data_IF_740655270932
#
_entry.id   IF_740655270932
#
_cell.length_a   1.000
_cell.length_b   1.000
_cell.length_c   1.000
_cell.angle_alpha   90.00
_cell.angle_beta   90.00
_cell.angle_gamma   90.00
#
_symmetry.space_group_name_H-M   'P 1'
#
loop_
_entity.id
_entity.type
_entity.pdbx_description
1 polymer ?
#
# COMPACT_ATOMS: atom_id res chain seq x y z
N UNK A 1 -14.96 -21.57 4.79
CA UNK A 1 -14.06 -20.34 4.83
C UNK A 1 -14.50 -19.45 6.78
N UNK A 2 -13.42 -20.18 7.08
CA UNK A 2 -13.27 -19.20 8.46
C UNK A 2 -13.07 -17.79 8.27
N UNK A 3 -14.29 -16.61 8.53
CA UNK A 3 -14.09 -15.31 8.22
C UNK A 3 -12.70 -14.85 9.28
N UNK A 4 -11.43 -14.06 8.64
CA UNK A 4 -10.58 -13.83 9.15
C UNK A 4 -10.56 -12.47 10.67
N UNK A 5 -9.95 -12.86 11.29
CA UNK A 5 -10.37 -12.68 12.80
C UNK A 5 -9.80 -10.68 12.65
N UNK A 6 -11.24 -10.41 13.30
CA UNK A 6 -11.42 -9.10 13.18
C UNK A 6 -10.33 -8.39 13.83
N UNK A 7 -9.51 -7.66 12.97
CA UNK A 7 -8.40 -6.87 13.03
C UNK A 7 -8.98 -5.02 14.63
N UNK A 8 -8.31 -5.52 15.59
CA UNK A 8 -8.17 -4.12 16.06
C UNK A 8 -7.69 -3.23 16.14
N UNK A 9 -7.91 -2.13 15.28
CA UNK A 9 -6.84 -1.17 15.29
C UNK A 9 -6.26 -0.36 16.04
N UNK A 10 -5.39 -0.21 16.45
CA UNK A 10 -4.62 1.24 17.43
C UNK A 10 -5.74 2.27 17.13
N UNK A 11 -6.18 2.60 18.90
CA UNK A 11 -6.91 3.51 19.15
C UNK A 11 -5.84 4.95 18.20
N UNK A 12 -4.91 5.27 18.53
CA UNK A 12 -3.74 6.16 17.81
C UNK A 12 -3.93 6.37 16.10
N UNK A 13 -3.50 5.03 15.95
CA UNK A 13 -3.90 5.04 14.30
C UNK A 13 -5.12 5.54 13.61
N UNK A 14 -6.66 4.54 14.24
CA UNK A 14 -7.83 4.79 13.96
C UNK A 14 -8.39 6.48 14.24
N UNK A 15 -7.58 7.30 15.33
CA UNK A 15 -7.56 8.76 15.40
C UNK A 15 -7.10 9.53 14.33
N UNK A 16 -5.76 9.37 14.20
CA UNK A 16 -5.01 9.75 13.27
C UNK A 16 -5.59 9.95 11.32
N UNK A 17 -6.22 8.35 11.03
CA UNK A 17 -7.05 8.26 9.80
C UNK A 17 -8.64 9.06 10.12
N UNK A 18 -9.20 9.42 11.09
CA UNK A 18 -10.28 9.75 11.17
C UNK A 18 -10.31 11.61 11.29
N UNK A 19 -9.07 11.96 11.46
CA UNK A 19 -8.64 13.45 11.52
C UNK A 19 -8.62 13.97 10.06
N UNK A 20 -8.43 13.42 9.53
CA UNK A 20 -8.70 13.58 7.81
C UNK A 20 -9.66 13.17 6.93
N UNK A 21 -10.29 13.86 6.49
CA UNK A 21 -11.67 13.89 5.62
C UNK A 21 -11.42 12.38 4.73
N UNK A 22 -10.33 12.82 4.09
CA UNK A 22 -10.25 11.42 3.40
C UNK A 22 -10.04 10.08 3.45
N UNK A 23 -9.28 10.09 4.31
CA UNK A 23 -8.84 8.76 4.89
C UNK A 23 -10.42 8.29 5.80
N UNK A 24 -10.48 9.47 6.25
CA UNK A 24 -12.17 8.64 7.24
C UNK A 24 -12.89 8.42 6.21
N UNK A 25 -12.69 8.73 5.48
CA UNK A 25 -14.23 8.41 3.91
C UNK A 25 -13.48 6.75 4.01
N UNK A 26 -12.60 6.78 4.14
CA UNK A 26 -11.85 5.43 3.39
C UNK A 26 -12.48 4.15 4.51
N UNK A 27 -12.03 4.93 5.91
CA UNK A 27 -12.16 4.35 6.90
C UNK A 27 -13.64 3.21 7.00
N UNK A 28 -14.87 4.44 6.60
CA UNK A 28 -15.95 4.51 6.55
C UNK A 28 -16.50 3.19 5.67
N UNK A 29 -15.70 3.08 4.83
CA UNK A 29 -16.14 2.40 3.33
C UNK A 29 -16.13 0.66 3.79
N UNK A 30 -17.90 -0.08 4.24
CA UNK A 30 -18.10 -1.00 4.44
C UNK A 30 -17.39 -1.93 3.46
N UNK A 31 -16.99 -1.50 1.86
CA UNK A 31 -16.46 -2.59 0.99
C UNK A 31 -15.00 -3.35 1.82
N UNK A 32 -14.81 -2.49 2.73
CA UNK A 32 -13.02 -2.65 3.35
C UNK A 32 -13.45 -3.40 4.09
N UNK A 33 -12.42 -3.91 4.49
CA UNK A 33 -12.41 -4.55 6.36
C UNK A 33 -10.92 -4.46 6.53
N UNK A 34 -10.49 -3.59 8.30
CA UNK A 34 -9.24 -3.52 8.44
C UNK A 34 -8.44 -4.63 8.53
N UNK A 35 -6.76 -4.99 8.28
CA UNK A 35 -6.22 -6.40 8.48
C UNK A 35 -5.17 -5.96 8.93
N UNK A 36 -4.10 -6.54 10.22
CA UNK A 36 -3.38 -6.66 10.61
C UNK A 36 -2.22 -6.04 9.04
N UNK A 37 -1.23 -5.20 8.56
CA UNK A 37 -0.18 -5.14 8.02
C UNK A 37 1.03 -5.88 8.64
N UNK A 38 1.08 -7.22 8.11
CA UNK A 38 2.10 -8.23 8.12
C UNK A 38 3.37 -7.48 8.47
N UNK A 39 4.07 -6.90 7.62
CA UNK A 39 5.42 -6.10 7.51
C UNK A 39 5.52 -5.14 8.70
N UNK A 40 4.34 -4.68 9.41
CA UNK A 40 4.47 -3.77 10.45
C UNK A 40 4.54 -4.64 12.04
N UNK A 41 4.78 -6.02 11.99
CA UNK A 41 4.74 -7.13 13.19
C UNK A 41 6.14 -6.71 13.24
N UNK A 42 6.16 -6.71 14.73
CA UNK A 42 8.12 -6.92 15.10
C UNK A 42 8.38 -7.96 14.90
N UNK A 43 9.71 -8.86 14.55
CA UNK A 43 9.89 -10.40 14.17
C UNK A 43 11.00 -10.48 15.18
N UNK A 44 11.09 -10.06 15.99
CA UNK A 44 12.91 -10.27 17.24
C UNK A 44 13.67 -11.26 17.16
N UNK A 45 13.06 -12.71 16.94
CA UNK A 45 13.50 -13.63 16.96
C UNK A 45 14.71 -14.06 14.93
N UNK A 46 13.89 -13.31 13.91
CA UNK A 46 14.37 -13.47 12.54
C UNK A 46 14.56 -12.20 12.00
N UNK A 47 14.50 -11.15 13.09
CA UNK A 47 14.96 -9.82 12.48
C UNK A 47 13.66 -9.83 11.31
N UNK A 48 12.88 -10.64 10.58
CA UNK A 48 12.23 -10.10 9.43
C UNK A 48 11.04 -9.08 9.71
N UNK A 49 11.04 -7.89 8.44
CA UNK A 49 10.60 -6.90 8.26
C UNK A 49 10.82 -6.05 9.50
N UNK A 50 12.50 -5.76 10.10
CA UNK A 50 12.56 -5.14 10.92
C UNK A 50 12.99 -3.40 10.37
N UNK A 51 13.14 -3.51 9.36
CA UNK A 51 12.90 -1.87 8.41
C UNK A 51 11.44 -1.67 8.33
N UNK A 52 10.66 -2.00 8.02
CA UNK A 52 9.02 -1.60 7.94
C UNK A 52 8.81 -1.90 9.11
N UNK A 53 8.91 -2.34 10.70
CA UNK A 53 8.67 -2.82 11.48
C UNK A 53 8.76 -1.71 12.99
N UNK A 54 10.05 -1.43 12.41
CA UNK A 54 10.87 -1.20 14.05
C UNK A 54 11.62 0.31 13.12
N UNK A 55 12.48 0.44 12.30
CA UNK A 55 13.02 1.51 11.74
C UNK A 55 12.75 2.62 10.81
N UNK A 56 11.72 2.08 10.32
CA UNK A 56 10.40 3.38 9.90
C UNK A 56 9.09 3.50 10.25
N UNK A 57 9.43 2.93 11.90
CA UNK A 57 7.67 2.84 12.28
C UNK A 57 8.20 3.72 13.62
N UNK A 58 8.65 5.35 13.72
CA UNK A 58 8.65 5.52 14.56
C UNK A 58 8.12 7.22 14.50
N UNK A 59 8.02 8.38 15.57
CA UNK A 59 7.10 9.41 15.31
C UNK A 59 7.37 10.07 13.96
N UNK A 60 8.62 10.08 13.33
CA UNK A 60 9.40 11.18 12.69
C UNK A 60 9.42 10.32 11.48
N UNK A 61 9.08 8.94 11.35
CA UNK A 61 9.07 8.30 10.02
C UNK A 61 7.54 8.05 9.52
N UNK A 62 6.83 6.76 9.81
CA UNK A 62 5.74 5.90 9.63
C UNK A 62 4.95 6.14 10.60
N UNK A 63 4.45 6.66 11.96
CA UNK A 63 3.87 6.37 12.69
C UNK A 63 2.41 5.54 13.07
N UNK A 64 2.08 5.96 11.83
CA UNK A 64 0.20 5.41 11.26
C UNK A 64 0.56 4.32 9.71
N UNK A 65 0.25 3.30 9.63
CA UNK A 65 -0.03 2.67 8.75
C UNK A 65 -1.25 1.94 9.03
N UNK A 66 -2.53 1.63 7.72
CA UNK A 66 -3.36 0.70 8.21
C UNK A 66 -3.91 0.28 7.14
N UNK A 67 -3.68 -1.20 6.67
CA UNK A 67 -4.23 -1.87 5.65
C UNK A 67 -5.64 -2.10 5.47
N UNK A 68 -6.43 -1.76 4.35
CA UNK A 68 -7.98 -1.88 4.41
C UNK A 68 -7.65 -2.84 3.43
N UNK A 69 -8.29 -4.39 3.39
CA UNK A 69 -7.95 -5.16 2.05
C UNK A 69 -9.81 -4.93 1.76
N UNK A 70 -10.65 -5.11 0.74
CA UNK A 70 -11.64 -5.53 0.17
C UNK A 70 -12.33 -6.72 0.63
N UNK A 71 -13.01 -6.79 1.41
CA UNK A 71 -13.99 -7.89 1.63
C UNK A 71 -14.24 -8.80 0.72
N UNK A 72 -13.83 -10.46 1.21
CA UNK A 72 -14.00 -11.66 0.20
C UNK A 72 -15.29 -11.58 -0.29
N UNK A 73 -14.95 -12.34 -1.35
CA UNK A 73 -16.52 -11.75 -2.66
C UNK A 73 -16.83 -10.49 -3.16
N UNK A 74 -15.93 -9.54 -2.79
CA UNK A 74 -16.04 -8.25 -3.71
C UNK A 74 -14.74 -8.69 -3.93
N UNK A 75 -14.22 -8.75 -4.01
CA UNK A 75 -12.70 -8.62 -5.10
C UNK A 75 -12.61 -9.13 -6.59
N UNK A 76 -12.27 -8.09 -7.48
CA UNK A 76 -12.48 -8.82 -8.97
C UNK A 76 -12.09 -9.62 -9.26
N UNK A 77 -12.26 -10.10 -10.48
CA UNK A 77 -11.42 -11.27 -11.08
C UNK A 77 -10.34 -10.83 -11.37
N UNK A 78 -9.11 -11.56 -10.82
CA UNK A 78 -7.56 -11.64 -11.26
C UNK A 78 -7.96 -12.44 -13.13
N UNK A 79 -7.24 -11.55 -14.15
CA UNK A 79 -7.17 -11.68 -15.91
C UNK A 79 -5.73 -12.89 -15.29
N UNK A 80 -5.99 -14.18 -16.37
CA UNK A 80 -5.43 -14.48 -16.32
C UNK A 80 -4.06 -14.16 -17.07
N UNK A 81 -2.85 -14.90 -16.92
CA UNK A 81 -1.80 -14.48 -17.85
C UNK A 81 -0.91 -13.14 -17.30
N UNK A 82 0.27 -12.91 -17.97
CA UNK A 82 0.75 -11.70 -17.99
C UNK A 82 0.36 -10.77 -18.10
N UNK A 83 -0.09 -9.38 -17.59
CA UNK A 83 -0.51 -8.14 -18.15
C UNK A 83 0.03 -7.88 -19.12
N UNK A 84 -0.67 -7.33 -20.61
CA UNK A 84 0.06 -6.74 -21.53
C UNK A 84 0.04 -5.19 -21.37
N UNK A 85 1.35 -4.78 -20.81
CA UNK A 85 1.65 -3.45 -20.41
C UNK A 85 2.61 -2.55 -21.42
N UNK A 86 2.13 -1.51 -22.01
CA UNK A 86 2.92 -0.64 -22.41
C UNK A 86 4.76 -0.50 -22.34
N UNK A 87 5.49 -0.57 -23.07
CA UNK A 87 6.60 0.30 -22.27
C UNK A 87 6.60 1.43 -23.49
N UNK A 88 7.24 2.72 -22.95
CA UNK A 88 7.54 3.10 -21.40
C UNK A 88 6.59 3.38 -20.52
N UNK A 89 6.54 3.17 -18.82
CA UNK A 89 5.54 3.27 -18.13
C UNK A 89 4.66 4.58 -18.24
N UNK A 90 5.01 5.76 -18.79
CA UNK A 90 4.17 6.62 -19.40
C UNK A 90 2.61 6.67 -19.96
N UNK A 91 2.57 5.55 -20.78
CA UNK A 91 1.75 4.65 -21.60
C UNK A 91 0.80 3.47 -21.05
N UNK A 92 0.94 3.34 -19.48
CA UNK A 92 0.42 2.43 -18.68
C UNK A 92 -1.28 2.77 -19.08
N UNK A 93 -2.05 2.19 -18.93
CA UNK A 93 -3.63 2.83 -19.30
C UNK A 93 -3.94 3.27 -18.19
N UNK A 94 -4.64 4.55 -17.48
CA UNK A 94 -5.25 4.96 -16.43
C UNK A 94 -6.25 3.60 -15.91
N UNK A 95 -6.07 3.96 -14.73
CA UNK A 95 -6.53 2.78 -13.69
C UNK A 95 -8.05 3.89 -13.91
N UNK A 96 -9.51 3.43 -14.17
CA UNK A 96 -10.77 4.09 -14.04
C UNK A 96 -10.90 4.83 -12.36
N UNK A 97 -10.93 5.72 -12.17
CA UNK A 97 -11.71 6.21 -10.80
C UNK A 97 -12.61 5.58 -10.01
N UNK A 98 -13.47 5.02 -10.85
CA UNK A 98 -14.22 3.92 -9.99
C UNK A 98 -14.48 2.66 -9.92
N UNK A 99 -13.02 2.39 -10.10
CA UNK A 99 -12.12 1.03 -10.26
C UNK A 99 -11.94 0.40 -8.86
N UNK A 100 -12.73 -0.03 -7.94
CA UNK A 100 -12.34 -0.10 -6.45
C UNK A 100 -10.92 -1.55 -6.83
N UNK A 101 -10.40 -0.19 -5.00
CA UNK A 101 -8.42 -1.18 -5.18
C UNK A 101 -8.85 -2.46 -4.68
N UNK A 102 -8.12 -3.79 -4.89
CA UNK A 102 -7.92 -4.76 -3.98
C UNK A 102 -7.76 -4.34 -2.46
N UNK A 103 -6.54 -3.64 -2.40
CA UNK A 103 -6.05 -3.24 -1.05
C UNK A 103 -6.25 -1.69 -0.70
N UNK A 104 -6.22 -1.25 0.11
CA UNK A 104 -5.93 0.29 0.35
C UNK A 104 -5.07 0.36 1.54
N UNK A 105 -3.94 0.99 1.54
CA UNK A 105 -2.65 1.43 2.60
C UNK A 105 -3.00 2.69 2.83
N UNK A 106 -3.55 3.10 3.77
CA UNK A 106 -3.47 4.82 4.71
C UNK A 106 -2.23 4.73 5.62
N UNK A 107 -1.69 6.10 4.89
CA UNK A 107 -0.22 6.09 5.32
C UNK A 107 -0.03 7.25 6.24
N UNK A 108 0.71 7.93 7.22
CA UNK A 108 0.85 9.00 7.89
C UNK A 108 2.07 9.50 7.60
N UNK A 109 3.06 10.49 6.53
CA UNK A 109 4.47 10.15 6.67
C UNK A 109 4.74 11.05 7.76
N UNK A 110 5.43 11.03 8.59
CA UNK A 110 6.32 11.51 9.65
C UNK A 110 7.34 12.74 9.25
N UNK A 111 7.74 13.40 10.03
CA UNK A 111 8.94 14.34 9.31
C UNK A 111 10.01 14.39 10.73
N UNK A 112 11.25 14.50 10.50
CA UNK A 112 11.94 14.93 9.26
C UNK A 112 13.12 13.74 8.47
N UNK A 113 12.36 12.97 9.18
CA UNK A 113 13.22 11.24 9.00
C UNK A 113 13.59 10.57 8.05
N UNK A 114 12.78 10.75 7.01
CA UNK A 114 12.13 9.96 5.45
C UNK A 114 12.40 11.52 4.33
N UNK A 115 13.21 12.12 4.99
CA UNK A 115 13.09 13.48 3.82
C UNK A 115 14.48 12.76 2.62
N UNK A 116 14.10 13.10 1.93
CA UNK A 116 15.11 13.15 0.47
C UNK A 116 15.60 14.27 0.23
N UNK A 117 14.50 15.20 0.18
CA UNK A 117 14.66 16.73 0.09
C UNK A 117 13.90 17.50 1.30
N UNK A 118 14.04 18.97 1.18
CA UNK A 118 13.23 19.34 2.77
C UNK A 118 11.98 19.32 2.29
N UNK A 119 10.91 18.68 3.30
CA UNK A 119 9.88 17.96 3.17
C UNK A 119 9.65 17.35 2.10
N UNK A 120 9.92 16.72 1.51
CA UNK A 120 9.68 15.57 0.71
C UNK A 120 9.79 14.35 0.84
N UNK A 121 9.71 13.13 0.91
CA UNK A 121 9.82 12.02 1.27
C UNK A 121 10.76 11.44 0.37
N UNK A 122 11.85 10.76 0.54
CA UNK A 122 12.94 9.98 -0.09
C UNK A 122 11.93 8.73 -1.43
N UNK A 123 12.81 8.69 -2.23
CA UNK A 123 12.29 7.90 -3.45
C UNK A 123 12.53 6.99 -3.26
N UNK A 124 13.43 6.14 -2.51
CA UNK A 124 14.11 4.99 -1.98
C UNK A 124 12.72 4.43 -1.03
N UNK A 125 12.30 5.13 0.08
CA UNK A 125 11.31 5.15 0.63
C UNK A 125 9.86 4.52 0.28
N UNK A 126 9.58 5.41 -1.25
CA UNK A 126 8.81 5.41 -1.51
C UNK A 126 8.30 4.05 -2.26
N UNK A 127 9.65 3.38 -2.69
CA UNK A 127 10.06 2.08 -3.60
C UNK A 127 9.50 0.95 -2.64
N UNK A 128 10.18 1.53 -1.44
CA UNK A 128 10.23 0.17 -0.32
C UNK A 128 8.52 -0.44 -0.04
N UNK A 129 7.79 0.79 0.08
CA UNK A 129 6.71 0.50 0.71
C UNK A 129 6.08 0.16 0.06
N UNK A 130 6.14 0.83 -1.55
CA UNK A 130 5.50 -0.61 -2.82
C UNK A 130 5.82 -2.01 -3.00
N UNK A 131 7.12 -1.80 -2.82
CA UNK A 131 7.34 -3.17 -2.75
C UNK A 131 7.07 -4.45 -1.51
N UNK A 132 6.31 -4.04 -0.23
CA UNK A 132 6.08 -4.88 0.50
C UNK A 132 4.59 -4.57 0.61
N UNK A 133 3.46 -3.39 0.32
CA UNK A 133 2.19 -3.68 0.32
C UNK A 133 1.56 -3.52 -1.07
N UNK A 134 2.06 -3.59 -1.91
CA UNK A 134 1.72 -4.66 -3.14
C UNK A 134 1.42 -6.29 -2.87
N UNK A 135 2.23 -6.75 -2.51
CA UNK A 135 2.47 -7.82 -1.66
C UNK A 135 0.79 -8.46 -1.04
N UNK A 136 0.73 -7.49 0.19
CA UNK A 136 -0.74 -7.93 0.19
C UNK A 136 -1.86 -7.72 -0.72
N UNK A 137 -2.01 -7.38 -1.75
CA UNK A 137 -2.96 -7.57 -2.73
C UNK A 137 -2.56 -9.17 -3.57
N UNK A 138 -1.42 -9.92 -3.62
CA UNK A 138 -1.51 -11.47 -3.90
C UNK A 138 -2.35 -12.20 -2.61
N UNK A 139 -1.68 -11.66 -1.69
CA UNK A 139 -2.47 -12.26 -0.51
C UNK A 139 -3.95 -12.32 -0.37
N UNK A 140 -4.35 -11.21 -0.91
CA UNK A 140 -5.61 -10.95 -0.99
C UNK A 140 -6.46 -11.87 -1.61
N UNK A 141 -6.46 -12.71 -2.43
CA UNK A 141 -6.61 -13.46 -3.67
C UNK A 141 -6.62 -14.73 -3.38
N UNK A 142 -5.69 -14.97 -2.60
CA UNK A 142 -5.07 -16.86 -2.04
C UNK A 142 -6.48 -16.53 -1.14
N UNK A 143 -7.28 -18.32 -0.75
CA UNK A 143 -8.24 -18.41 0.28
C UNK A 143 -6.86 -18.67 1.26
N UNK A 144 -7.55 -17.96 2.72
CA UNK A 144 -6.81 -18.35 3.82
C UNK A 144 -5.08 -17.98 3.70
N UNK A 145 -4.96 -17.13 2.96
CA UNK A 145 -3.48 -17.16 2.75
C UNK A 145 -2.87 -16.59 4.09
N UNK A 146 -1.69 -16.93 4.99
CA UNK A 146 -0.85 -16.46 5.84
C UNK A 146 0.12 -15.90 5.68
N UNK A 147 0.74 -15.08 5.96
CA UNK A 147 2.17 -14.94 5.51
C UNK A 147 3.41 -15.38 6.66
N UNK A 148 2.47 -16.00 7.60
CA UNK A 148 3.30 -16.30 8.87
C UNK A 148 3.51 -18.08 8.41
N UNK A 149 2.54 -18.20 7.68
CA UNK A 149 2.80 -20.02 6.75
C UNK A 149 3.22 -20.71 5.93
N UNK A 150 4.65 -20.23 5.70
CA UNK A 150 5.39 -20.45 4.70
C UNK A 150 4.95 -21.66 4.62
N UNK A 151 5.09 -22.87 4.84
CA UNK A 151 5.05 -24.24 4.76
C UNK A 151 4.05 -24.66 3.83
N UNK A 152 2.74 -23.83 4.33
CA UNK A 152 1.60 -24.06 3.46
C UNK A 152 1.24 -23.53 2.07
N UNK A 153 1.88 -21.79 2.46
CA UNK A 153 2.28 -21.06 0.60
C UNK A 153 3.37 -20.60 0.23
N UNK A 154 4.39 -20.72 0.79
CA UNK A 154 5.50 -20.51 0.64
C UNK A 154 5.91 -19.08 0.69
N UNK A 155 6.76 -18.34 0.00
CA UNK A 155 7.30 -16.72 0.71
C UNK A 155 7.06 -16.19 -0.80
N UNK A 156 6.54 -15.10 -1.21
CA UNK A 156 6.39 -14.05 -1.60
C UNK A 156 7.44 -12.95 -2.16
N UNK A 157 8.24 -13.21 -3.31
CA UNK A 157 8.82 -12.55 -3.58
C UNK A 157 8.61 -11.75 -4.86
N UNK A 158 9.38 -10.79 -4.83
CA UNK A 158 9.47 -9.57 -5.66
C UNK A 158 10.82 -9.53 -6.85
N UNK A 159 9.91 -9.88 -8.01
CA UNK A 159 10.81 -10.42 -9.25
C UNK A 159 11.29 -9.00 -9.72
N UNK A 160 10.95 -7.97 -9.91
CA UNK A 160 11.04 -6.73 -10.72
C UNK A 160 9.71 -5.65 -10.12
N UNK A 161 10.47 -4.40 -9.78
CA UNK A 161 9.56 -3.78 -9.39
C UNK A 161 9.73 -2.37 -10.07
N UNK A 162 8.77 -1.72 -11.30
CA UNK A 162 8.70 -0.73 -11.97
C UNK A 162 8.11 0.57 -11.76
N UNK A 163 8.81 1.57 -11.05
CA UNK A 163 8.21 2.78 -10.67
C UNK A 163 8.25 3.79 -11.06
N UNK A 164 7.40 4.62 -11.44
CA UNK A 164 6.87 6.36 -11.94
C UNK A 164 6.85 7.18 -10.87
N UNK A 165 7.89 7.95 -10.39
CA UNK A 165 7.23 9.25 -10.00
C UNK A 165 6.82 9.85 -10.60
N UNK A 166 5.67 10.80 -10.19
CA UNK A 166 4.86 11.50 -10.63
C UNK A 166 4.93 12.99 -9.86
N UNK A 167 4.79 13.22 -8.84
CA UNK A 167 4.67 14.24 -7.93
C UNK A 167 5.47 13.92 -7.05
N UNK A 168 6.32 14.81 -6.10
CA UNK A 168 6.50 14.91 -4.95
C UNK A 168 5.77 14.67 -3.80
N UNK A 169 5.99 13.17 -2.55
CA UNK A 169 5.17 13.27 -1.98
C UNK A 169 5.90 13.64 -0.68
N UNK A 170 4.68 14.46 -0.37
CA UNK A 170 4.79 15.29 1.41
C UNK A 170 5.33 14.68 2.52
N UNK A 171 6.41 15.40 3.22
CA UNK A 171 5.95 15.03 4.72
C UNK A 171 5.29 15.66 5.42
N UNK A 172 4.93 15.24 6.88
CA UNK A 172 3.83 16.03 7.93
C UNK A 172 2.52 15.94 6.86
N UNK A 173 2.02 15.10 5.78
CA UNK A 173 0.90 14.64 5.22
C UNK A 173 0.51 12.84 5.39
N UNK A 174 -0.86 13.07 4.87
CA UNK A 174 -1.53 12.00 5.26
C UNK A 174 -1.42 11.27 3.17
N UNK A 175 -0.95 9.83 3.11
CA UNK A 175 -1.23 9.25 1.92
C UNK A 175 -1.96 8.19 2.05
N UNK A 176 -2.38 7.52 0.31
CA UNK A 176 -2.83 6.70 0.78
C UNK A 176 -2.50 5.75 -0.97
N UNK A 177 -2.28 4.54 -0.69
CA UNK A 177 -1.55 3.38 -1.11
C UNK A 177 -2.73 2.55 -1.90
N UNK A 178 -3.09 2.64 -3.05
CA UNK A 178 -4.01 1.33 -3.84
C UNK A 178 -3.60 0.58 -4.46
N UNK A 179 -3.87 -0.80 -4.17
CA UNK A 179 -3.03 -1.67 -5.53
C UNK A 179 -4.07 -2.75 -5.83
N UNK A 180 -3.90 -3.03 -7.23
CA UNK A 180 -5.05 -4.43 -7.99
C UNK A 180 -4.06 -5.35 -8.26
N UNK A 181 -4.72 -6.39 -8.46
CA UNK A 181 -3.86 -7.51 -8.84
C UNK A 181 -4.42 -7.54 -10.25
N UNK A 182 -3.51 -7.35 -11.25
CA UNK A 182 -3.60 -6.91 -12.82
C UNK A 182 -3.48 -8.36 -13.71
N UNK A 183 -3.16 -9.78 -13.35
CA UNK A 183 -2.79 -10.63 -14.12
C UNK A 183 -2.35 -11.94 -13.00
N UNK A 184 -2.49 -12.59 -13.08
CA UNK A 184 -2.17 -14.17 -12.57
C UNK A 184 -1.71 -15.42 -13.72
N UNK A 185 -0.50 -15.68 -13.58
CA UNK A 185 -0.45 -17.36 -14.11
C UNK A 185 0.13 -18.12 -13.10
N UNK A 186 -0.39 -19.19 -12.42
CA UNK A 186 -0.20 -20.31 -11.30
C UNK A 186 0.74 -19.17 -10.32
N UNK A 187 2.08 -19.69 -10.29
CA UNK A 187 2.57 -18.92 -9.05
C UNK A 187 2.93 -17.48 -9.68
N UNK A 188 2.76 -16.86 -10.43
CA UNK A 188 3.20 -15.23 -10.94
C UNK A 188 2.32 -14.14 -10.90
N UNK A 189 2.06 -13.55 -10.13
CA UNK A 189 1.88 -12.54 -9.82
C UNK A 189 1.68 -11.22 -10.06
N UNK A 190 1.42 -10.60 -11.27
CA UNK A 190 1.74 -8.92 -11.13
C UNK A 190 0.26 -8.08 -10.36
N UNK A 191 0.99 -6.98 -9.68
CA UNK A 191 -0.20 -6.38 -8.97
C UNK A 191 0.58 -4.78 -9.84
N UNK A 192 -0.62 -3.82 -9.79
CA UNK A 192 -0.23 -2.41 -9.91
C UNK A 192 -0.65 -1.61 -8.63
N UNK A 193 0.04 -0.44 -8.37
CA UNK A 193 0.13 0.66 -7.59
C UNK A 193 -0.14 1.88 -7.80
N UNK A 194 -0.96 2.60 -7.03
CA UNK A 194 -0.99 4.02 -6.42
C UNK A 194 -1.00 4.86 -5.83
N UNK A 195 0.18 5.79 -5.24
CA UNK A 195 0.23 6.23 -4.43
C UNK A 195 -0.25 7.40 -4.26
N UNK A 196 -0.63 8.50 -3.59
CA UNK A 196 -1.69 9.47 -4.12
C UNK A 196 -1.78 10.24 -2.30
N UNK A 197 -1.81 11.72 -2.57
CA UNK A 197 -1.78 12.74 -1.49
C UNK A 197 -2.96 13.52 -2.21
N UNK A 198 -3.63 14.20 -1.24
CA UNK A 198 -4.11 15.22 -1.18
C UNK A 198 -3.40 16.61 -1.48
N UNK A 199 -3.99 17.74 -2.27
CA UNK A 199 -3.12 19.19 -1.85
C UNK A 199 -3.08 19.94 -0.73
N UNK A 200 -2.05 20.34 -0.57
CA UNK A 200 -2.03 21.56 0.45
C UNK A 200 -3.11 22.50 0.89
N UNK A 201 -4.10 22.34 2.39
CA UNK A 201 -5.03 23.08 2.23
C UNK A 201 -4.69 24.99 2.36
N UNK A 202 -3.04 25.09 2.45
CA UNK A 202 -2.69 26.08 2.46
C UNK A 202 -1.94 26.66 0.51
N UNK A 203 -2.44 28.13 0.36
CA UNK A 203 -2.15 28.05 -1.00
C UNK A 203 -0.91 29.27 -0.60
N UNK A 204 -0.21 29.47 -1.93
CA UNK A 204 1.04 29.98 -1.73
C UNK A 204 1.30 31.33 -0.60
N UNK A 205 -0.19 32.07 -0.86
CA UNK A 205 -0.76 33.27 -0.07
C UNK A 205 -0.72 32.92 1.37
N UNK A 206 -0.87 31.75 2.21
CA UNK A 206 -1.06 31.37 3.58
C UNK A 206 -2.27 31.37 3.40
N UNK A 207 -3.30 31.60 2.68
CA UNK A 207 -5.06 31.38 3.15
C UNK A 207 -5.13 29.97 2.86
N UNK A 208 -5.98 28.84 4.16
CA UNK A 208 -6.54 28.06 3.77
C UNK A 208 -7.49 27.33 3.04
N UNK A 209 -7.69 26.52 2.33
CA UNK A 209 -8.70 26.42 1.04
C UNK A 209 -9.64 25.08 2.06
N UNK A 210 -10.33 25.44 2.93
CA UNK A 210 -11.30 24.20 3.05
C UNK A 210 -12.03 23.45 2.31
N UNK A 211 -12.47 23.74 1.14
CA UNK A 211 -13.20 23.15 0.38
C UNK A 211 -12.84 22.23 -0.20
N UNK A 212 -12.64 21.64 -1.28
CA UNK A 212 -12.28 20.47 -2.00
C UNK A 212 -10.83 20.04 -2.52
N UNK A 213 -10.02 19.53 -1.51
CA UNK A 213 -8.66 18.90 -1.36
C UNK A 213 -8.81 18.40 -3.09
N UNK A 214 -8.34 18.44 -3.77
CA UNK A 214 -7.80 17.99 -4.86
C UNK A 214 -7.01 16.96 -4.89
N UNK A 215 -7.05 15.57 -4.98
CA UNK A 215 -5.85 14.46 -4.74
C UNK A 215 -5.11 14.10 -6.03
N UNK A 216 -4.13 13.64 -5.90
CA UNK A 216 -2.98 13.77 -7.03
C UNK A 216 -2.20 12.59 -6.98
N UNK A 217 -2.44 11.51 -8.23
CA UNK A 217 -1.34 10.70 -7.72
C UNK A 217 0.38 10.78 -7.77
N UNK A 218 0.95 10.97 -7.22
CA UNK A 218 2.57 10.98 -6.68
C UNK A 218 3.46 9.92 -7.19
N UNK A 219 3.22 8.60 -7.29
CA UNK A 219 3.56 7.48 -7.89
C UNK A 219 2.99 6.35 -8.41
N UNK A 220 2.94 5.92 -9.57
CA UNK A 220 2.21 4.93 -9.95
C UNK A 220 3.31 3.80 -10.71
N UNK A 221 2.95 2.30 -10.11
CA UNK A 221 3.95 1.07 -10.05
C UNK A 221 3.29 -0.20 -10.67
N UNK A 222 3.95 -0.89 -10.92
CA UNK A 222 3.50 -2.27 -11.41
C UNK A 222 4.78 -3.18 -10.58
N UNK A 223 4.59 -4.43 -9.92
CA UNK A 223 4.92 -5.13 -9.31
C UNK A 223 5.16 -6.60 -10.11
N UNK A 224 5.87 -7.42 -10.26
CA UNK A 224 6.19 -8.70 -10.80
C UNK A 224 6.21 -9.32 -9.35
N UNK A 225 5.45 -10.11 -9.02
CA UNK A 225 5.86 -11.47 -7.46
C UNK A 225 5.74 -12.99 -8.28
N UNK A 226 6.60 -13.57 -7.67
CA UNK A 226 6.60 -15.21 -7.56
C UNK A 226 6.12 -15.86 -6.54
N UNK A 227 5.55 -16.90 -6.41
CA UNK A 227 5.35 -17.62 -4.60
C UNK A 227 6.12 -18.80 -5.54
N UNK A 228 6.97 -18.79 -3.98
CA UNK A 228 7.83 -19.88 -4.05
C UNK A 228 7.82 -20.55 -3.02
N UNK A 229 7.52 -22.01 -2.99
CA UNK A 229 6.80 -23.36 -1.82
C UNK A 229 8.40 -23.93 -1.04
N UNK A 230 9.36 -23.86 -2.27
CA UNK A 230 10.36 -24.52 -1.27
C UNK A 230 11.35 -23.39 -1.73
N UNK A 231 12.04 -22.71 -0.46
CA UNK A 231 12.92 -22.11 -0.19
C UNK A 231 14.26 -23.01 0.14
N UNK A 232 14.68 -23.87 -0.66
CA UNK A 232 16.20 -23.84 -1.14
C UNK A 232 16.79 -22.52 -1.89
N UNK A 233 16.92 -21.62 -1.57
CA UNK A 233 17.68 -20.42 -2.04
C UNK A 233 19.06 -20.56 -1.19
#
# INVERSE_FOLDING_TARGET
MTAPKPYAVPDATKAAFQANNWTSTLLKNNAYQPIETYCRKPKPQTGEDAFISTIINTPTTIPHLLTLQRKPGQLAKVPSGAPSLPAPPEQWPKIPSNQPADVVNLLYFGEPDLNGHPGIVHGGIISTLLDDLMAISVAAHIPDFDFADVNKFGQLFTMQLDVRFKRPVRTGAHAVLRTWCIGNEGRKWWVRAQLAQEESPIKPNGEKVEWVKKKYVCADAVGFFIMVKDSKL
#
